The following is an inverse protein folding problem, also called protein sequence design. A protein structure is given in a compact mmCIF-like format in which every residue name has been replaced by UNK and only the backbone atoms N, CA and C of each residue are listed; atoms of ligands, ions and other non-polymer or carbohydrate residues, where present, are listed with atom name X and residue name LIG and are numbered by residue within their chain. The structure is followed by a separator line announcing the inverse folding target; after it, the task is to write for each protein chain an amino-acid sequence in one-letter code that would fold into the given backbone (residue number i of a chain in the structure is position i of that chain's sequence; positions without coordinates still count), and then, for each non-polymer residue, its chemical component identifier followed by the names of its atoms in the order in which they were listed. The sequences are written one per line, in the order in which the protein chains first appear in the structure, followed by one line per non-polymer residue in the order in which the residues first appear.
data_IF_674942701305
#
_entry.id   IF_674942701305
#
_cell.length_a   1.000
_cell.length_b   1.000
_cell.length_c   1.000
_cell.angle_alpha   90.00
_cell.angle_beta   90.00
_cell.angle_gamma   90.00
#
_symmetry.space_group_name_H-M   'P 1'
#
loop_
_entity.id
_entity.type
_entity.pdbx_description
1 polymer ?
#
# COMPACT_ATOMS: atom_id res chain seq x y z
N UNK A 1 -2.59 -0.20 -21.54
CA UNK A 1 -1.48 -0.62 -21.31
C UNK A 1 -1.33 -1.56 -20.47
N UNK A 2 -0.33 -2.35 -20.69
CA UNK A 2 -0.11 -3.56 -19.18
C UNK A 2 1.32 -3.02 -18.60
N UNK A 3 1.23 -3.45 -17.78
CA UNK A 3 2.89 -2.81 -16.51
C UNK A 3 3.82 -3.44 -17.67
N UNK A 4 4.86 -3.15 -17.91
CA UNK A 4 5.88 -3.67 -18.50
C UNK A 4 6.99 -4.60 -17.79
N UNK A 5 7.74 -5.45 -18.03
CA UNK A 5 8.61 -6.10 -17.00
C UNK A 5 9.51 -5.43 -16.23
N UNK A 6 9.62 -6.05 -14.76
CA UNK A 6 10.64 -5.06 -14.37
C UNK A 6 10.62 -5.54 -12.55
N UNK A 7 11.20 -4.61 -12.04
CA UNK A 7 11.35 -4.93 -10.02
C UNK A 7 10.75 -3.61 -9.94
N UNK A 8 9.02 -3.90 -8.99
CA UNK A 8 7.63 -2.81 -8.39
C UNK A 8 7.90 -3.09 -6.92
N UNK A 9 7.44 -2.18 -6.25
CA UNK A 9 6.81 -1.92 -5.62
C UNK A 9 5.64 -1.92 -5.35
N UNK A 10 4.63 -3.17 -4.70
CA UNK A 10 3.06 -2.86 -4.40
C UNK A 10 2.65 -1.88 -3.01
N UNK A 11 2.02 -1.52 -3.52
CA UNK A 11 1.53 -0.50 -2.53
C UNK A 11 -0.66 -0.50 -2.34
N UNK A 12 -0.78 -0.27 -1.10
CA UNK A 12 -2.17 -0.41 -0.75
C UNK A 12 -2.35 0.98 -0.19
N UNK A 13 -3.05 1.54 -0.49
CA UNK A 13 -3.84 2.91 -0.44
C UNK A 13 -5.10 2.89 0.67
N UNK A 14 -5.05 3.10 2.30
CA UNK A 14 -5.86 3.10 2.90
C UNK A 14 -5.94 4.47 4.19
N UNK A 15 -7.27 5.15 4.05
CA UNK A 15 -7.69 6.64 5.01
C UNK A 15 -6.29 7.35 4.85
N UNK A 16 -5.26 7.52 3.76
CA UNK A 16 -4.19 8.43 4.04
C UNK A 16 -3.29 7.54 4.43
N UNK A 17 -2.91 6.36 4.33
CA UNK A 17 -1.38 5.52 4.88
C UNK A 17 -1.74 4.70 3.42
N UNK A 18 -0.04 4.98 2.94
CA UNK A 18 0.18 4.20 2.03
C UNK A 18 1.23 2.75 2.45
N UNK A 19 0.85 1.52 2.28
CA UNK A 19 1.51 0.48 2.70
C UNK A 19 2.07 -0.79 2.26
N UNK A 20 3.26 -1.08 2.11
CA UNK A 20 3.91 -1.77 1.33
C UNK A 20 3.48 -3.18 1.35
N UNK A 21 2.70 -4.16 0.00
CA UNK A 21 2.71 -5.23 0.36
C UNK A 21 3.50 -6.51 -0.09
N UNK A 22 3.78 -7.40 0.40
CA UNK A 22 5.05 -8.14 0.53
C UNK A 22 4.56 -9.72 1.59
N UNK A 23 5.47 -10.64 1.41
CA UNK A 23 6.13 -11.41 2.13
C UNK A 23 6.22 -10.48 3.62
N UNK A 24 5.89 -11.40 4.85
CA UNK A 24 6.42 -11.19 6.47
C UNK A 24 8.06 -10.62 6.61
N UNK A 25 8.53 -9.72 7.33
CA UNK A 25 9.73 -9.82 7.55
C UNK A 25 10.44 -10.58 8.27
N UNK A 26 9.52 -11.73 8.96
CA UNK A 26 10.19 -12.63 10.11
C UNK A 26 9.02 -14.20 9.57
N UNK A 27 9.23 -15.02 8.97
CA UNK A 27 8.60 -15.84 8.67
C UNK A 27 9.82 -16.90 9.24
N UNK A 28 8.57 -18.16 9.48
CA UNK A 28 9.88 -19.55 9.93
C UNK A 28 10.51 -19.99 8.44
N UNK A 29 11.53 -21.30 8.86
CA UNK A 29 12.09 -21.27 8.05
C UNK A 29 12.02 -22.82 7.01
N UNK A 30 10.60 -22.86 7.30
CA UNK A 30 10.10 -24.13 6.08
C UNK A 30 9.85 -23.24 4.85
N UNK A 31 9.52 -24.30 4.09
CA UNK A 31 9.70 -24.14 2.51
C UNK A 31 8.16 -24.31 2.30
N UNK A 32 7.49 -23.87 3.22
CA UNK A 32 6.01 -24.50 2.83
C UNK A 32 5.81 -22.53 2.45
N UNK A 33 4.06 -22.87 1.62
CA UNK A 33 3.83 -21.25 1.04
C UNK A 33 4.14 -20.24 2.21
N UNK A 34 4.15 -18.98 1.98
CA UNK A 34 4.69 -17.98 2.92
C UNK A 34 3.47 -17.02 2.33
N UNK A 35 2.56 -16.68 3.45
CA UNK A 35 1.63 -15.44 3.19
C UNK A 35 1.69 -14.13 2.86
N UNK A 36 1.29 -13.43 2.18
CA UNK A 36 1.40 -12.36 1.45
C UNK A 36 0.57 -11.15 2.33
N UNK A 37 0.92 -10.22 2.87
CA UNK A 37 0.67 -9.56 3.80
C UNK A 37 0.60 -7.74 3.10
N UNK A 38 -0.76 -6.71 3.53
CA UNK A 38 -0.41 -5.38 3.71
C UNK A 38 0.60 -5.41 4.95
N UNK A 39 1.70 -4.85 4.85
CA UNK A 39 2.58 -4.67 5.96
C UNK A 39 2.49 -3.44 6.98
N UNK A 40 3.03 -3.20 8.05
CA UNK A 40 2.95 -2.48 9.32
C UNK A 40 3.59 -0.94 8.71
N UNK A 41 3.20 0.02 8.81
CA UNK A 41 4.05 1.36 7.84
C UNK A 41 5.13 1.29 8.74
N UNK A 42 5.97 1.68 8.18
CA UNK A 42 7.74 2.26 8.04
C UNK A 42 8.35 1.03 8.30
N UNK A 43 7.55 -0.84 7.61
CA UNK A 43 8.37 -2.03 7.38
C UNK A 43 8.41 -1.71 6.01
N UNK A 44 10.07 -2.47 5.54
CA UNK A 44 10.52 -2.20 4.72
C UNK A 44 10.41 -3.65 3.94
N UNK A 45 9.33 -3.67 2.61
CA UNK A 45 9.50 -4.75 2.09
C UNK A 45 10.64 -4.86 0.81
N UNK A 46 10.77 -6.46 0.27
CA UNK A 46 11.22 -6.51 -0.96
C UNK A 46 10.66 -5.90 -2.21
N UNK A 47 11.20 -5.42 -3.45
CA UNK A 47 10.44 -5.18 -4.51
C UNK A 47 9.76 -6.70 -5.02
N UNK A 48 8.70 -6.74 -5.88
CA UNK A 48 8.15 -7.52 -7.08
C UNK A 48 9.12 -7.94 -8.06
N UNK A 49 9.43 -9.30 -8.44
CA UNK A 49 9.73 -9.05 -10.03
C UNK A 49 8.21 -9.46 -10.49
N UNK A 50 8.07 -8.30 -11.74
CA UNK A 50 6.71 -8.49 -12.45
C UNK A 50 7.95 -9.38 -14.29
N UNK A 51 7.20 -10.18 -14.16
CA UNK A 51 7.55 -10.78 -15.69
C UNK A 51 6.05 -11.26 -15.93
N UNK A 52 5.88 -10.39 -17.91
CA UNK A 52 4.70 -10.29 -18.34
C UNK A 52 4.98 -12.20 -19.13
N UNK A 53 3.98 -13.16 -19.55
CA UNK A 53 3.68 -14.16 -19.82
C UNK A 53 3.23 -13.95 -20.98
N UNK A 54 3.30 -14.74 -22.56
CA UNK A 54 2.51 -15.14 -23.86
C UNK A 54 1.35 -15.36 -23.75
N UNK A 55 0.61 -15.54 -22.21
CA UNK A 55 -0.87 -15.91 -22.63
C UNK A 55 -1.53 -14.52 -21.64
N UNK A 56 -0.94 -14.01 -21.60
CA UNK A 56 -1.30 -12.57 -21.25
C UNK A 56 -1.48 -12.46 -19.20
N UNK A 57 -1.17 -13.35 -18.67
CA UNK A 57 -0.62 -13.61 -17.02
C UNK A 57 0.30 -13.10 -16.69
N UNK A 58 0.85 -12.86 -15.97
CA UNK A 58 2.25 -11.59 -14.93
C UNK A 58 2.90 -12.92 -14.49
N UNK A 59 4.00 -13.24 -13.95
CA UNK A 59 4.04 -13.46 -12.63
C UNK A 59 4.55 -13.02 -11.76
N UNK A 60 4.79 -13.17 -10.32
CA UNK A 60 4.96 -11.40 -9.26
C UNK A 60 5.77 -12.71 -8.34
N UNK A 61 6.91 -12.31 -8.38
CA UNK A 61 7.58 -13.03 -7.50
C UNK A 61 8.36 -12.30 -6.10
N UNK A 62 8.39 -12.57 -5.17
CA UNK A 62 8.93 -11.61 -3.94
C UNK A 62 10.10 -12.72 -3.21
N UNK A 63 11.16 -12.12 -3.10
CA UNK A 63 12.56 -12.91 -2.58
C UNK A 63 12.75 -14.03 -3.14
N UNK A 64 12.56 -14.63 -4.39
CA UNK A 64 12.58 -15.40 -5.65
C UNK A 64 11.95 -16.59 -5.56
N UNK A 65 10.67 -16.68 -4.56
CA UNK A 65 9.55 -17.29 -4.73
C UNK A 65 8.47 -16.85 -5.79
N UNK A 66 8.29 -17.35 -6.85
CA UNK A 66 7.34 -17.22 -7.00
C UNK A 66 5.29 -17.30 -6.42
N UNK A 67 4.63 -16.60 -6.56
CA UNK A 67 3.35 -16.14 -5.74
C UNK A 67 2.22 -17.11 -6.67
N UNK A 68 1.32 -16.93 -6.13
CA UNK A 68 -0.18 -17.92 -6.57
C UNK A 68 -1.11 -18.40 -5.59
N UNK A 69 -2.36 -19.67 -6.08
CA UNK A 69 -2.97 -20.25 -4.98
C UNK A 69 -2.27 -21.04 -4.79
N UNK A 70 -2.83 -21.41 -3.31
CA UNK A 70 -2.86 -22.27 -2.78
C UNK A 70 -4.43 -23.60 -2.65
N UNK A 71 -3.96 -24.92 -1.86
CA UNK A 71 -5.30 -25.80 -2.42
C UNK A 71 -6.48 -24.90 -2.02
N UNK A 72 -6.43 -24.32 -0.88
CA UNK A 72 -7.65 -23.82 0.06
C UNK A 72 -8.29 -22.33 -0.76
N UNK A 73 -7.85 -22.20 -1.84
CA UNK A 73 -7.83 -20.68 -1.98
C UNK A 73 -8.01 -19.44 -0.82
N UNK A 74 -7.82 -19.83 0.25
CA UNK A 74 -7.61 -18.79 1.53
C UNK A 74 -6.83 -17.59 0.90
N UNK A 75 -6.11 -17.68 0.30
CA UNK A 75 -5.31 -16.06 0.27
C UNK A 75 -4.18 -16.11 -0.89
N UNK A 76 -3.07 -15.66 -1.71
CA UNK A 76 -2.28 -15.46 -2.26
C UNK A 76 -1.23 -15.78 -1.26
N UNK A 77 -0.35 -16.68 -1.88
CA UNK A 77 1.12 -17.04 -0.92
C UNK A 77 2.07 -17.34 -2.10
N UNK A 78 3.37 -16.73 -1.87
CA UNK A 78 4.63 -17.33 -1.92
C UNK A 78 5.44 -18.62 -1.67
N UNK A 79 5.53 -19.19 -3.12
CA UNK A 79 5.70 -20.54 -3.14
C UNK A 79 7.82 -20.44 -3.16
N UNK A 80 8.66 -21.26 -2.01
CA UNK A 80 9.78 -21.60 -2.29
C UNK A 80 9.79 -22.68 -2.78
N UNK A 81 8.59 -23.52 -2.70
CA UNK A 81 8.81 -24.85 -3.80
C UNK A 81 7.34 -24.61 -4.89
N UNK A 82 7.62 -24.38 -6.09
CA UNK A 82 6.45 -23.95 -7.18
C UNK A 82 5.72 -25.10 -7.03
N UNK A 83 6.37 -26.42 -6.88
CA UNK A 83 5.04 -27.36 -7.47
C UNK A 83 3.66 -27.65 -6.34
N UNK A 84 3.86 -26.70 -5.02
CA UNK A 84 2.78 -26.95 -3.50
C UNK A 84 1.63 -26.25 -4.17
N UNK A 85 1.83 -25.11 -5.05
CA UNK A 85 0.98 -24.13 -5.86
C UNK A 85 -0.06 -25.22 -6.67
N UNK A 86 -1.95 -24.56 -6.57
CA UNK A 86 -2.27 -24.80 -7.69
C UNK A 86 -2.13 -24.71 -8.45
N UNK A 87 -2.19 -23.62 -9.26
CA UNK A 87 -1.58 -22.05 -9.91
C UNK A 87 -0.92 -21.24 -9.37
N UNK A 88 0.00 -20.75 -10.21
CA UNK A 88 0.76 -19.95 -10.18
C UNK A 88 1.04 -18.38 -11.29
N UNK A 89 1.31 -17.76 -10.54
CA UNK A 89 0.96 -16.50 -11.60
C UNK A 89 -1.03 -15.57 -11.77
N UNK A 90 -1.01 -14.82 -12.32
CA UNK A 90 -2.01 -13.56 -12.07
C UNK A 90 -2.39 -13.15 -13.20
N UNK A 91 -3.63 -11.90 -13.58
CA UNK A 91 -3.86 -11.71 -14.30
C UNK A 91 -3.79 -9.91 -13.29
N UNK A 92 -3.58 -9.16 -14.39
CA UNK A 92 -3.59 -7.58 -13.94
C UNK A 92 -4.57 -6.91 -14.69
N UNK A 93 -5.34 -6.33 -14.20
CA UNK A 93 -6.31 -5.81 -14.48
C UNK A 93 -6.51 -3.86 -14.11
N UNK A 94 -6.20 -2.97 -15.23
CA UNK A 94 -6.31 -1.69 -14.91
C UNK A 94 -8.07 -1.06 -14.27
N UNK A 95 -7.60 -0.13 -13.01
CA UNK A 95 -8.58 0.10 -12.36
C UNK A 95 -8.80 1.59 -13.05
N UNK A 96 -10.71 1.66 -14.33
CA UNK A 96 -10.76 3.07 -14.68
C UNK A 96 -10.79 4.04 -13.74
N UNK A 97 -9.95 5.00 -15.00
CA UNK A 97 -10.11 6.68 -14.10
C UNK A 97 -9.24 6.58 -13.63
N UNK A 98 -8.09 5.76 -12.92
CA UNK A 98 -7.31 5.85 -11.84
C UNK A 98 -5.70 6.52 -12.87
N UNK A 99 -5.34 7.17 -12.23
CA UNK A 99 -3.91 7.32 -12.52
C UNK A 99 -2.81 5.64 -13.11
N UNK A 100 -2.45 5.91 -14.01
CA UNK A 100 -1.75 4.87 -14.71
C UNK A 100 -0.78 3.70 -13.93
N UNK A 101 -0.66 3.58 -12.83
CA UNK A 101 -0.23 2.59 -11.86
C UNK A 101 -1.67 1.99 -10.72
N UNK A 102 -2.62 2.08 -11.07
CA UNK A 102 -3.51 0.95 -10.14
C UNK A 102 -3.94 -0.18 -10.58
N UNK A 103 -3.87 -1.24 -10.51
CA UNK A 103 -4.25 -2.45 -10.94
C UNK A 103 -5.39 -3.31 -9.75
N UNK A 104 -6.59 -4.37 -10.17
CA UNK A 104 -6.72 -5.46 -9.41
C UNK A 104 -5.90 -6.22 -10.02
N UNK A 105 -5.38 -7.30 -8.81
CA UNK A 105 -4.64 -8.72 -9.44
C UNK A 105 -5.50 -10.02 -8.77
N UNK A 106 -6.15 -10.38 -10.21
CA UNK A 106 -7.27 -11.27 -10.01
C UNK A 106 -5.92 -13.03 -10.38
N UNK A 107 -6.72 -13.99 -10.18
CA UNK A 107 -7.02 -15.20 -10.53
C UNK A 107 -6.54 -15.60 -12.02
N UNK A 108 -5.98 -16.52 -12.74
CA UNK A 108 -6.33 -16.56 -14.22
C UNK A 108 -7.24 -16.46 -14.78
N UNK A 109 -8.42 -17.09 -14.23
CA UNK A 109 -9.58 -17.01 -14.52
C UNK A 109 -10.54 -15.63 -14.78
N UNK A 110 -9.73 -14.87 -13.39
CA UNK A 110 -10.58 -13.73 -12.93
C UNK A 110 -11.47 -13.70 -12.13
N UNK A 111 -11.85 -14.64 -11.46
CA UNK A 111 -12.99 -15.12 -10.79
C UNK A 111 -12.93 -14.37 -9.23
N UNK A 112 -11.43 -14.42 -8.85
CA UNK A 112 -10.98 -14.21 -7.61
C UNK A 112 -10.25 -13.01 -7.56
N UNK A 113 -9.74 -12.07 -6.95
CA UNK A 113 -8.81 -10.86 -6.56
C UNK A 113 -7.89 -11.17 -5.23
N UNK A 114 -7.32 -10.92 -5.31
CA UNK A 114 -6.47 -10.24 -3.94
C UNK A 114 -6.98 -9.63 -2.96
N UNK A 115 -7.40 -9.75 -1.85
CA UNK A 115 -8.37 -8.46 -0.76
C UNK A 115 -7.60 -8.37 0.41
N UNK A 116 -7.34 -7.18 0.74
CA UNK A 116 -7.00 -6.93 2.18
C UNK A 116 -8.22 -7.08 2.99
N UNK A 117 -7.68 -8.40 4.05
CA UNK A 117 -8.62 -8.27 5.06
C UNK A 117 -8.58 -7.21 6.06
N UNK A 118 -9.33 -7.23 6.71
CA UNK A 118 -9.80 -6.54 8.74
C UNK A 118 -9.22 -6.58 9.40
N UNK A 119 -8.42 -8.25 9.15
CA UNK A 119 -7.88 -9.20 10.02
C UNK A 119 -6.47 -8.80 9.93
N UNK A 120 -5.60 -8.28 11.29
CA UNK A 120 -4.51 -7.74 10.50
C UNK A 120 -3.58 -8.97 11.70
N UNK A 121 -2.64 -9.60 11.89
CA UNK A 121 -1.20 -10.23 12.33
C UNK A 121 -0.18 -9.74 12.35
N UNK A 122 0.94 -10.76 12.86
CA UNK A 122 2.40 -9.61 13.73
C UNK A 122 2.92 -8.67 12.22
N UNK A 123 2.84 -9.51 11.21
CA UNK A 123 3.55 -9.07 9.79
C UNK A 123 2.45 -7.89 9.22
N UNK A 124 1.20 -7.63 9.92
CA UNK A 124 0.59 -6.54 8.88
C UNK A 124 -0.86 -7.62 8.56
N UNK A 125 -1.85 -6.64 7.61
CA UNK A 125 -2.52 -7.34 7.33
C UNK A 125 -2.99 -8.16 6.45
N UNK A 126 -3.39 -9.46 6.72
CA UNK A 126 -3.77 -10.35 5.87
C UNK A 126 -4.01 -10.38 4.12
N UNK A 127 -3.46 -10.48 3.07
CA UNK A 127 -4.03 -10.24 1.93
C UNK A 127 -4.68 -11.82 1.47
N UNK A 128 -5.97 -12.06 1.00
CA UNK A 128 -6.90 -13.00 0.79
C UNK A 128 -7.47 -13.02 -0.79
N UNK A 129 -7.74 -14.43 -1.24
CA UNK A 129 -8.73 -14.41 -2.30
C UNK A 129 -10.04 -14.11 -1.57
N UNK A 130 -10.50 -13.17 -2.61
CA UNK A 130 -12.05 -12.86 -2.03
C UNK A 130 -12.93 -13.06 -4.05
N UNK A 131 -13.95 -13.24 -4.08
CA UNK A 131 -14.77 -12.23 -5.40
C UNK A 131 -14.45 -11.49 -6.05
N UNK A 132 -13.93 -10.93 -7.17
CA UNK A 132 -13.88 -9.93 -7.31
C UNK A 132 -14.97 -8.82 -7.66
N UNK A 133 -14.96 -7.81 -7.01
CA UNK A 133 -16.07 -6.56 -6.52
C UNK A 133 -15.64 -4.85 -7.04
N UNK A 134 -14.26 -4.93 -6.86
CA UNK A 134 -13.44 -3.65 -7.62
C UNK A 134 -13.57 -2.99 -6.60
N UNK A 135 -13.77 -3.07 -5.30
CA UNK A 135 -13.51 -2.44 -3.97
C UNK A 135 -12.30 -2.20 -3.89
N UNK A 136 -12.42 -0.77 -2.80
CA UNK A 136 -11.03 0.05 -2.55
C UNK A 136 -10.25 -1.36 -2.00
N UNK A 137 -10.24 -2.38 -1.34
CA UNK A 137 -9.86 -3.09 -0.73
C UNK A 137 -9.06 -4.30 -1.62
N UNK A 138 -8.96 -4.03 -3.11
CA UNK A 138 -8.66 -4.82 -3.84
C UNK A 138 -7.73 -4.15 -5.05
N UNK A 139 -7.64 -2.78 -4.95
CA UNK A 139 -6.50 -1.54 -5.81
C UNK A 139 -5.54 -1.73 -4.73
N UNK A 140 -4.08 -1.86 -5.95
CA UNK A 140 -2.97 -2.07 -5.33
C UNK A 140 -2.43 -1.23 -6.81
N UNK A 141 -1.60 -0.41 -5.88
CA UNK A 141 -0.68 0.31 -6.87
C UNK A 141 1.38 -0.18 -7.34
N UNK A 142 1.21 0.05 -8.66
CA UNK A 142 2.60 -0.74 -8.65
C UNK A 142 3.90 0.33 -8.83
N UNK A 143 4.94 0.63 -8.78
CA UNK A 143 5.56 1.80 -8.57
C UNK A 143 6.85 1.06 -8.77
N UNK A 144 8.07 1.54 -9.80
CA UNK A 144 9.36 1.21 -9.79
C UNK A 144 10.10 1.81 -8.72
N UNK A 145 9.78 3.36 -8.13
CA UNK A 145 11.01 3.45 -7.17
C UNK A 145 10.03 4.39 -5.94
N UNK A 146 10.13 4.12 -5.09
CA UNK A 146 9.41 4.23 -3.81
C UNK A 146 9.49 5.95 -3.12
N UNK A 147 11.10 6.35 -3.68
CA UNK A 147 11.09 7.56 -3.33
C UNK A 147 10.54 8.48 -3.87
N UNK A 148 10.54 8.35 -5.64
CA UNK A 148 9.74 9.48 -6.11
C UNK A 148 8.35 8.96 -6.61
N UNK A 149 7.88 8.09 -5.56
CA UNK A 149 6.34 8.30 -4.84
C UNK A 149 6.07 8.31 -3.73
N UNK A 150 6.79 8.45 -2.97
CA UNK A 150 6.54 9.28 -1.66
C UNK A 150 7.03 10.91 -1.79
N UNK A 151 7.63 11.39 -2.66
CA UNK A 151 7.56 12.79 -3.06
C UNK A 151 6.25 13.58 -3.60
N UNK A 152 5.91 12.69 -4.64
CA UNK A 152 4.89 13.08 -5.34
C UNK A 152 3.74 13.14 -4.26
N UNK A 153 3.71 11.88 -3.96
CA UNK A 153 2.26 11.70 -3.24
C UNK A 153 1.87 12.58 -1.66
N UNK A 154 3.32 13.22 -1.48
CA UNK A 154 3.40 14.20 0.19
C UNK A 154 3.00 15.42 -0.62
N UNK A 155 3.51 15.99 -2.08
CA UNK A 155 2.68 16.77 -2.93
C UNK A 155 1.36 17.34 -2.75
N UNK A 156 1.28 15.89 -3.42
CA UNK A 156 -0.42 15.78 -4.23
C UNK A 156 -1.58 16.14 -2.60
N UNK A 157 -0.98 15.74 -1.69
CA UNK A 157 -2.25 15.75 -0.22
C UNK A 157 -1.73 17.33 0.03
N UNK A 158 -0.77 17.65 -0.04
CA UNK A 158 -0.44 19.23 0.91
C UNK A 158 -1.47 20.25 -0.26
N UNK A 159 -1.39 19.53 -1.70
CA UNK A 159 -2.06 20.66 -2.63
C UNK A 159 -3.87 20.01 -2.86
N UNK A 160 -4.30 19.20 -1.87
CA UNK A 160 -5.60 18.56 -1.73
C UNK A 160 -6.33 19.63 -0.18
N UNK A 161 -5.67 20.14 0.25
CA UNK A 161 -5.77 21.13 1.20
C UNK A 161 -6.06 22.51 1.04
N UNK A 162 -6.56 23.40 -0.15
CA UNK A 162 -6.76 24.51 -0.32
C UNK A 162 -7.06 25.10 1.45
N UNK A 163 -7.80 24.71 2.13
CA UNK A 163 -8.58 25.64 2.79
C UNK A 163 -8.29 25.55 4.57
N UNK A 164 -7.13 26.14 4.78
CA UNK A 164 -6.70 26.67 6.08
C UNK A 164 -6.27 28.47 5.98
N UNK A 165 -6.81 29.34 5.23
CA UNK A 165 -6.62 30.55 5.10
C UNK A 165 -7.86 31.32 5.42
N UNK A 166 -7.91 31.60 6.49
CA UNK A 166 -9.38 31.64 6.93
C UNK A 166 -9.77 32.33 8.38
N UNK A 167 -8.65 31.97 9.03
CA UNK A 167 -8.81 33.43 10.68
C UNK A 167 -8.16 34.64 10.30
N UNK A 168 -8.87 35.30 9.65
CA UNK A 168 -8.66 36.81 9.61
C UNK A 168 -8.37 37.10 11.13
N UNK A 169 -7.46 36.64 11.92
CA UNK A 169 -6.83 37.30 13.16
C UNK A 169 -7.06 39.15 13.16
N UNK A 170 -8.07 39.40 13.89
CA UNK A 170 -8.67 41.20 14.07
C UNK A 170 -7.17 41.46 14.84
N UNK A 171 -6.30 42.18 13.56
CA UNK A 171 -5.96 43.44 14.13
C UNK A 171 -6.42 44.45 14.82
N UNK A 172 -6.68 44.83 15.74
CA UNK A 172 -7.88 45.62 16.73
C UNK A 172 -6.93 45.64 18.26
N UNK A 173 -5.84 47.05 18.21
CA UNK A 173 -6.13 47.80 19.19
C UNK A 173 -6.34 47.49 20.68
N UNK A 174 -4.68 46.70 21.49
CA UNK A 174 -4.29 46.93 22.75
C UNK A 174 -3.61 48.92 22.73
N UNK A 175 -4.37 49.50 23.11
CA UNK A 175 -3.66 50.87 22.95
C UNK A 175 -3.14 50.81 24.30
N UNK A 176 -2.01 51.85 23.89
CA UNK A 176 -1.31 52.55 25.42
C UNK A 176 -1.88 52.68 26.96
N UNK A 177 -1.63 52.09 28.23
CA UNK A 177 -1.74 53.02 29.34
C UNK A 177 -0.12 52.53 30.03
N UNK A 178 0.69 54.08 29.89
CA UNK A 178 1.61 54.31 30.97
C UNK A 178 0.79 54.34 32.35
N UNK A 179 0.73 53.94 33.85
CA UNK A 179 0.57 54.20 34.87
C UNK A 179 2.05 53.55 35.61
N UNK A 180 3.31 54.13 35.89
CA UNK A 180 3.15 55.12 37.07
C UNK A 180 3.06 55.22 38.44
N UNK A 181 4.59 55.12 39.09
CA UNK A 181 4.54 55.03 40.46
C UNK A 181 3.93 54.63 41.02
N UNK A 182 4.62 53.93 42.91
CA UNK A 182 3.88 53.60 44.26
C UNK A 182 5.00 52.73 45.11
N UNK A 183 5.72 53.22 45.13
CA UNK A 183 6.68 53.71 46.53
C UNK A 183 6.29 52.94 47.19
N UNK A 184 6.62 52.30 48.76
CA UNK A 184 6.62 52.33 50.29
C UNK A 184 6.48 50.77 50.62
N UNK A 185 7.36 49.87 51.32
CA UNK A 185 7.84 50.00 52.54
C UNK A 185 6.89 49.58 53.80
N UNK A 186 6.41 48.32 54.53
CA UNK A 186 7.86 48.17 55.13
C UNK A 186 8.01 46.49 55.57
N UNK A 187 8.84 46.61 56.31
CA UNK A 187 9.21 45.10 57.30
C UNK A 187 8.72 43.90 57.05
#
# INVERSE_FOLDING_TARGET
MSLGNGKYFILYETNGDVRQVSRGRVEDLSLGPKSIFVLHQGQKANSWTLENKSNGSVSLESALAPSGVYRDNTGPFAFPLPNLAVSLGWKLEKVNGSDNQQYIITTKDGSLAWTVSDKSGFNGDYVLLQPKDGSSKQVFTFVKDLNDYYENYFVSEASRNPEREGDRVPQSQFGYRRKGRGQRYCD
#
